data_IF_150909623985
#
_entry.id   IF_150909623985
#
_cell.length_a   1.000
_cell.length_b   1.000
_cell.length_c   1.000
_cell.angle_alpha   90.00
_cell.angle_beta   90.00
_cell.angle_gamma   90.00
#
_symmetry.space_group_name_H-M   'P 1'
#
loop_
_entity.id
_entity.type
_entity.pdbx_description
1 polymer ?
#
# COMPACT_ATOMS: atom_id res chain seq x y z
N UNK A 1 7.90 16.61 20.98
CA UNK A 1 7.92 17.57 21.83
C UNK A 1 8.70 18.44 21.02
N UNK A 2 9.02 19.59 20.61
CA UNK A 2 9.80 20.61 19.92
C UNK A 2 10.65 21.16 20.93
N UNK A 3 11.84 21.69 20.21
CA UNK A 3 12.94 21.97 21.45
C UNK A 3 13.36 22.85 20.57
N UNK A 4 13.45 24.37 20.85
CA UNK A 4 14.43 25.36 20.08
C UNK A 4 15.77 25.15 20.83
N UNK A 5 16.54 24.87 20.02
CA UNK A 5 18.36 25.10 20.23
C UNK A 5 18.98 26.05 20.12
N UNK A 6 20.31 26.19 20.86
CA UNK A 6 20.69 27.33 20.25
C UNK A 6 22.28 27.28 19.19
N UNK A 7 22.10 28.22 17.92
CA UNK A 7 22.54 27.79 17.42
C UNK A 7 23.94 28.67 17.29
N UNK A 8 25.21 27.61 17.40
CA UNK A 8 26.56 28.62 17.62
C UNK A 8 26.46 29.21 16.12
N UNK A 9 25.68 29.59 15.15
CA UNK A 9 26.15 30.53 14.17
C UNK A 9 24.73 31.41 14.55
N UNK A 10 25.23 32.67 14.29
CA UNK A 10 24.10 33.65 14.09
C UNK A 10 22.98 33.61 13.23
N UNK A 11 23.16 33.11 12.23
CA UNK A 11 22.33 33.45 11.02
C UNK A 11 21.39 31.91 10.84
N UNK A 12 21.33 31.02 11.96
CA UNK A 12 20.38 30.12 11.88
C UNK A 12 19.81 29.42 13.20
N UNK A 13 18.42 29.29 13.45
CA UNK A 13 17.69 28.84 14.37
C UNK A 13 17.65 26.87 13.84
N UNK A 14 17.80 26.65 15.34
CA UNK A 14 17.70 24.78 15.08
C UNK A 14 16.45 24.55 16.18
N UNK A 15 15.82 23.74 15.44
CA UNK A 15 14.46 22.97 16.29
C UNK A 15 14.82 21.91 15.75
N UNK A 16 14.68 20.68 17.27
CA UNK A 16 14.54 19.68 17.38
C UNK A 16 13.64 19.50 17.83
N UNK A 17 12.39 18.19 16.58
CA UNK A 17 10.84 17.78 17.09
C UNK A 17 11.79 16.41 17.09
N UNK A 18 11.42 15.88 18.45
CA UNK A 18 11.43 14.79 19.03
C UNK A 18 9.90 13.64 18.38
N UNK A 19 9.48 12.72 17.91
CA UNK A 19 8.89 11.72 17.70
C UNK A 19 9.10 10.38 17.73
N UNK A 20 8.18 9.91 18.41
CA UNK A 20 7.88 8.34 18.80
C UNK A 20 8.34 7.43 18.18
N UNK A 21 8.17 7.63 16.82
CA UNK A 21 8.36 6.96 15.68
C UNK A 21 9.10 7.45 14.52
N UNK A 22 9.72 6.65 13.77
CA UNK A 22 10.26 7.19 12.11
C UNK A 22 9.14 7.87 11.48
N UNK A 23 9.43 9.12 11.18
CA UNK A 23 7.99 10.10 10.09
C UNK A 23 8.84 11.04 9.26
N UNK A 24 7.56 10.89 7.82
CA UNK A 24 8.08 11.66 6.52
C UNK A 24 7.57 12.73 7.48
N UNK A 25 8.42 13.93 6.80
CA UNK A 25 8.11 15.28 6.94
C UNK A 25 8.20 16.00 5.99
N UNK A 26 6.84 17.24 5.37
CA UNK A 26 6.81 17.74 4.54
C UNK A 26 7.50 19.77 4.53
N UNK A 27 7.95 20.41 3.99
CA UNK A 27 8.20 21.69 4.76
C UNK A 27 7.31 22.29 3.19
N UNK A 28 6.09 23.08 4.05
CA UNK A 28 4.87 23.32 3.54
C UNK A 28 4.97 24.48 2.49
N UNK A 29 5.70 25.45 3.80
CA UNK A 29 5.80 27.03 3.06
C UNK A 29 6.60 27.90 4.34
N UNK A 30 7.28 28.64 3.67
CA UNK A 30 8.18 29.92 4.20
C UNK A 30 7.78 31.53 3.72
N UNK A 31 7.36 31.88 4.71
CA UNK A 31 6.97 33.61 4.41
C UNK A 31 7.77 34.42 5.50
N UNK A 32 7.99 35.41 4.93
CA UNK A 32 8.39 36.58 5.74
C UNK A 32 7.25 37.72 5.98
N UNK A 33 6.80 37.76 6.86
CA UNK A 33 5.64 38.44 7.18
C UNK A 33 5.86 39.41 8.73
N UNK A 34 5.86 40.74 8.11
CA UNK A 34 5.99 41.70 9.73
C UNK A 34 7.67 41.02 10.02
N UNK A 35 8.46 41.08 9.00
CA UNK A 35 9.89 40.79 9.62
C UNK A 35 10.20 39.51 10.34
N UNK A 36 9.23 38.62 10.57
CA UNK A 36 9.40 37.16 10.99
C UNK A 36 9.33 36.11 9.32
N UNK A 37 9.62 34.99 10.42
CA UNK A 37 9.83 33.82 9.15
C UNK A 37 8.90 33.18 9.80
N UNK A 38 7.75 32.98 8.93
CA UNK A 38 6.76 31.67 9.06
C UNK A 38 6.95 30.27 8.07
N UNK A 39 7.21 29.49 8.97
CA UNK A 39 7.78 28.27 8.12
C UNK A 39 6.88 27.44 9.03
N UNK A 40 6.33 26.41 8.04
CA UNK A 40 5.23 25.40 8.13
C UNK A 40 5.84 24.19 7.84
N UNK A 41 6.03 23.60 8.78
CA UNK A 41 6.42 21.84 8.46
C UNK A 41 5.25 21.07 9.10
N UNK A 42 5.00 20.58 8.01
CA UNK A 42 3.99 19.30 8.22
C UNK A 42 4.58 17.62 8.54
N UNK A 43 4.54 17.62 9.77
CA UNK A 43 5.34 16.56 10.27
C UNK A 43 3.87 14.89 10.14
N UNK A 44 3.83 14.17 9.76
CA UNK A 44 3.09 13.40 9.26
C UNK A 44 3.86 12.21 11.11
N UNK A 45 2.27 12.45 11.96
CA UNK A 45 2.49 12.32 13.64
C UNK A 45 1.31 10.52 12.71
N UNK A 46 2.28 9.86 13.23
CA UNK A 46 1.38 8.72 13.50
C UNK A 46 0.07 8.89 14.51
N UNK A 47 -0.78 9.21 14.08
CA UNK A 47 -1.97 9.12 14.74
C UNK A 47 -1.90 8.30 16.01
N UNK A 48 -3.12 8.47 16.78
CA UNK A 48 -3.65 7.36 17.68
C UNK A 48 -4.98 7.29 16.99
N UNK A 49 -4.61 7.53 15.52
CA UNK A 49 -6.22 6.86 15.14
C UNK A 49 -6.13 4.97 15.69
N UNK A 50 -6.72 4.95 16.43
CA UNK A 50 -7.78 3.68 17.40
C UNK A 50 -7.92 2.35 16.12
N UNK A 51 -7.95 3.14 14.80
CA UNK A 51 -7.54 2.08 13.71
C UNK A 51 -6.22 1.57 13.56
N UNK A 52 -6.37 0.57 14.41
CA UNK A 52 -5.09 0.01 13.30
C UNK A 52 -5.32 -0.45 12.18
N UNK A 53 -4.16 0.24 11.27
CA UNK A 53 -4.26 0.21 10.06
C UNK A 53 -4.03 -1.49 9.50
N UNK A 54 -5.04 -2.05 8.91
CA UNK A 54 -4.69 -3.86 8.19
C UNK A 54 -3.34 -3.85 7.61
N UNK A 55 -2.79 -4.09 7.83
CA UNK A 55 -1.54 -4.54 6.63
C UNK A 55 -1.73 -5.63 6.24
N UNK A 56 -2.99 -6.46 6.49
CA UNK A 56 -2.89 -8.20 5.72
C UNK A 56 -2.06 -8.87 6.86
N UNK A 57 -1.91 -10.05 6.21
CA UNK A 57 -1.09 -11.55 7.13
C UNK A 57 0.26 -11.00 7.44
N UNK A 58 0.67 -11.24 8.49
CA UNK A 58 2.76 -11.68 9.12
C UNK A 58 2.92 -13.69 8.71
N UNK A 59 1.68 -14.14 8.18
CA UNK A 59 2.41 -15.53 7.89
C UNK A 59 1.51 -15.73 6.73
N UNK A 60 2.58 -17.28 6.20
CA UNK A 60 1.95 -17.72 4.75
C UNK A 60 1.04 -19.25 5.10
N UNK A 61 0.09 -19.30 4.56
CA UNK A 61 -0.90 -19.95 4.36
C UNK A 61 -1.85 -20.28 3.68
N UNK A 62 -2.35 -21.64 3.06
CA UNK A 62 -3.21 -22.09 2.37
C UNK A 62 -4.93 -21.00 3.09
N UNK A 63 -5.28 -20.84 3.83
CA UNK A 63 -6.36 -20.29 4.56
C UNK A 63 -6.57 -18.94 3.70
N UNK A 64 -7.90 -18.25 4.02
CA UNK A 64 -8.16 -16.96 3.26
C UNK A 64 -7.84 -15.77 4.47
N UNK A 65 -7.55 -14.74 3.30
CA UNK A 65 -6.48 -13.37 4.11
C UNK A 65 -7.10 -12.35 3.60
N UNK A 66 -7.77 -11.49 4.70
CA UNK A 66 -7.87 -10.27 4.04
C UNK A 66 -6.72 -8.88 4.53
N UNK A 67 -7.31 -8.17 3.73
CA UNK A 67 -7.09 -6.61 4.32
C UNK A 67 -7.92 -5.70 4.54
N UNK A 68 -8.57 -5.07 5.52
CA UNK A 68 -9.70 -4.61 5.96
C UNK A 68 -9.94 -3.34 4.91
N UNK A 69 -8.09 -2.90 4.74
CA UNK A 69 -8.11 -1.68 3.71
C UNK A 69 -8.47 -0.36 4.86
N UNK A 70 -8.01 0.65 4.91
CA UNK A 70 -8.64 2.40 5.49
C UNK A 70 -9.26 2.61 4.32
N UNK A 71 -9.53 2.71 3.23
CA UNK A 71 -10.75 3.19 2.03
C UNK A 71 -12.05 2.77 2.57
N UNK A 72 -12.58 3.88 3.49
CA UNK A 72 -13.87 3.25 3.52
C UNK A 72 -14.71 4.12 2.37
N UNK A 73 -14.50 4.69 1.07
CA UNK A 73 -14.77 5.18 0.13
C UNK A 73 -14.00 4.89 -1.01
N UNK A 74 -14.82 4.91 -2.36
CA UNK A 74 -13.77 4.48 -3.49
C UNK A 74 -13.21 5.50 -4.41
N UNK A 75 -11.78 5.33 -3.68
CA UNK A 75 -10.91 6.60 -3.66
C UNK A 75 -9.78 6.14 -4.18
N UNK A 76 -9.27 4.75 -3.72
CA UNK A 76 -8.28 3.88 -4.06
C UNK A 76 -8.28 3.60 -5.40
N UNK A 77 -7.30 3.84 -6.27
CA UNK A 77 -6.68 3.01 -7.42
C UNK A 77 -5.39 2.42 -7.56
N UNK A 78 -5.64 1.23 -8.64
CA UNK A 78 -4.20 0.73 -8.73
C UNK A 78 -4.12 1.22 -9.67
N UNK A 79 -2.40 1.68 -9.75
CA UNK A 79 -1.78 2.22 -10.82
C UNK A 79 -0.88 1.40 -11.43
N UNK A 80 0.04 0.96 -11.55
CA UNK A 80 1.00 -0.44 -11.58
C UNK A 80 0.83 -1.68 -11.30
N UNK A 81 1.87 -2.30 -11.39
CA UNK A 81 2.21 -3.47 -10.82
C UNK A 81 3.66 -3.84 -11.37
N UNK A 82 3.76 -4.65 -10.11
CA UNK A 82 5.35 -5.38 -10.88
C UNK A 82 5.27 -7.15 -10.17
N UNK A 83 6.05 -7.90 -11.13
CA UNK A 83 6.00 -9.11 -10.60
C UNK A 83 7.54 -10.11 -11.00
N UNK A 84 7.76 -10.67 -9.89
CA UNK A 84 9.02 -11.36 -9.83
C UNK A 84 9.38 -12.95 -9.51
N UNK A 85 9.70 -13.97 -9.30
CA UNK A 85 10.39 -15.08 -8.64
C UNK A 85 11.26 -14.69 -7.55
N UNK A 86 11.59 -14.13 -6.97
CA UNK A 86 12.87 -14.40 -5.86
C UNK A 86 12.98 -16.39 -5.06
N UNK A 87 13.71 -16.94 -5.87
CA UNK A 87 13.96 -17.57 -4.83
C UNK A 87 12.72 -18.70 -5.20
N UNK A 88 12.51 -18.63 -6.32
CA UNK A 88 11.24 -19.55 -6.32
C UNK A 88 9.90 -19.05 -5.88
N UNK A 89 9.62 -18.29 -5.53
CA UNK A 89 8.50 -17.91 -4.89
C UNK A 89 7.78 -16.73 -5.73
N UNK A 90 6.68 -16.72 -6.34
CA UNK A 90 6.28 -15.74 -7.24
C UNK A 90 5.99 -14.68 -6.09
N UNK A 91 6.20 -13.26 -6.53
CA UNK A 91 5.81 -12.14 -5.74
C UNK A 91 5.32 -11.22 -6.62
N UNK A 92 3.99 -10.92 -6.82
CA UNK A 92 3.18 -9.85 -7.02
C UNK A 92 3.28 -8.61 -6.42
N UNK A 93 3.22 -7.33 -6.81
CA UNK A 93 3.32 -5.89 -6.17
C UNK A 93 2.13 -5.43 -6.68
N UNK A 94 0.97 -5.11 -6.16
CA UNK A 94 0.35 -3.65 -6.67
C UNK A 94 0.64 -2.49 -6.22
N UNK A 95 1.08 -1.45 -7.26
CA UNK A 95 0.97 0.00 -6.35
C UNK A 95 -0.19 1.12 -6.40
N UNK A 96 -1.16 1.10 -5.45
CA UNK A 96 -1.84 1.99 -5.15
C UNK A 96 -1.63 3.36 -4.88
N UNK A 97 -2.66 4.14 -5.11
CA UNK A 97 -2.86 5.55 -4.91
C UNK A 97 -4.21 6.03 -4.81
N UNK A 98 -4.09 7.04 -4.29
CA UNK A 98 -5.93 7.95 -3.81
C UNK A 98 -5.83 8.79 -2.50
N UNK A 99 -6.70 9.23 -2.34
CA UNK A 99 -6.94 10.20 -1.28
C UNK A 99 -6.25 9.73 0.45
N UNK A 100 -6.05 10.80 0.77
CA UNK A 100 -5.90 10.41 2.50
C UNK A 100 -4.34 10.04 2.64
N UNK A 101 -3.71 9.83 3.69
CA UNK A 101 -2.69 8.90 4.59
C UNK A 101 -2.35 7.41 4.13
N UNK A 102 -3.27 6.56 3.76
CA UNK A 102 -3.27 5.59 3.93
C UNK A 102 -4.40 5.07 2.54
N UNK A 103 -4.25 5.38 1.25
CA UNK A 103 -5.22 4.67 0.38
C UNK A 103 -5.33 3.12 -0.24
N UNK A 104 -4.92 2.39 0.72
CA UNK A 104 -5.18 1.30 0.81
C UNK A 104 -6.67 0.27 0.64
N UNK A 105 -6.94 -0.21 -0.21
CA UNK A 105 -8.43 -0.45 -0.28
C UNK A 105 -8.74 -2.11 0.14
N UNK A 106 -9.82 -2.37 0.75
CA UNK A 106 -10.22 -3.73 0.84
C UNK A 106 -9.52 -4.72 -0.19
N UNK A 107 -9.07 -5.15 0.78
CA UNK A 107 -8.72 -6.88 -0.55
C UNK A 107 -8.90 -8.03 0.48
N UNK A 108 -9.15 -9.20 -0.75
CA UNK A 108 -9.45 -10.49 0.08
C UNK A 108 -8.68 -11.42 -1.03
N UNK A 109 -7.94 -12.02 -0.12
CA UNK A 109 -6.93 -13.44 -0.85
C UNK A 109 -8.06 -15.07 -0.58
N UNK A 110 -8.54 -15.85 -1.74
CA UNK A 110 -8.84 -17.06 -0.70
C UNK A 110 -8.54 -18.14 -2.34
N UNK A 111 -8.41 -18.85 -1.88
CA UNK A 111 -8.60 -20.25 -2.86
C UNK A 111 -10.02 -20.73 -3.32
N UNK A 112 -10.69 -20.81 -4.79
CA UNK A 112 -12.20 -21.11 -5.63
C UNK A 112 -12.15 -22.79 -5.76
N UNK A 113 -12.68 -23.42 -5.83
CA UNK A 113 -13.15 -24.31 -5.81
C UNK A 113 -12.20 -25.66 -7.22
N UNK A 114 -11.76 -24.51 -8.10
CA UNK A 114 -10.70 -24.78 -9.09
C UNK A 114 -8.94 -24.98 -8.40
N UNK A 115 -9.10 -24.38 -6.93
CA UNK A 115 -7.55 -24.60 -6.89
C UNK A 115 -6.60 -22.94 -6.81
N UNK A 116 -7.96 -22.50 -7.51
CA UNK A 116 -7.02 -21.63 -8.53
C UNK A 116 -7.08 -19.96 -7.08
N UNK A 117 -6.32 -19.30 -6.94
CA UNK A 117 -5.93 -18.11 -5.81
C UNK A 117 -6.43 -16.92 -6.68
N UNK A 118 -7.63 -16.69 -5.49
CA UNK A 118 -8.73 -15.55 -6.20
C UNK A 118 -7.90 -13.43 -5.41
N UNK A 119 -7.92 -13.23 -5.82
CA UNK A 119 -7.11 -11.91 -5.25
C UNK A 119 -8.23 -11.05 -5.73
N UNK A 120 -9.53 -10.11 -4.87
CA UNK A 120 -10.32 -9.44 -5.05
C UNK A 120 -9.87 -7.80 -4.52
N UNK A 121 -9.90 -7.02 -4.82
CA UNK A 121 -9.97 -5.40 -4.43
C UNK A 121 -11.36 -5.19 -4.48
N UNK A 122 -11.81 -4.23 -3.37
CA UNK A 122 -12.97 -3.75 -3.57
C UNK A 122 -12.99 -2.23 -3.09
N UNK A 123 -14.09 -1.75 -3.73
CA UNK A 123 -14.08 0.41 -3.40
C UNK A 123 -12.26 0.73 -4.38
N UNK A 124 -12.41 0.19 -5.04
CA UNK A 124 -11.48 1.17 -5.97
C UNK A 124 -12.15 2.37 -7.42
N UNK A 125 -11.68 3.18 -7.29
CA UNK A 125 -12.08 4.15 -8.07
C UNK A 125 -11.50 3.47 -9.66
N UNK A 126 -10.37 3.29 -9.57
CA UNK A 126 -9.23 3.04 -11.16
C UNK A 126 -8.95 1.70 -10.99
N UNK A 127 -8.63 0.77 -11.91
CA UNK A 127 -7.48 -0.36 -11.60
C UNK A 127 -7.37 0.09 -13.28
N UNK A 128 -5.87 0.50 -12.75
CA UNK A 128 -5.51 0.65 -14.95
C UNK A 128 -5.11 -0.77 -15.33
N UNK A 129 -4.31 -1.39 -14.23
CA UNK A 129 -3.98 -3.19 -15.21
C UNK A 129 -5.30 -3.50 -15.44
N UNK A 130 -6.08 -3.68 -15.17
CA UNK A 130 -7.70 -4.48 -15.83
C UNK A 130 -7.77 -3.05 -17.12
N UNK A 131 -8.09 -1.94 -17.03
CA UNK A 131 -8.04 -1.40 -18.16
C UNK A 131 -6.99 -1.86 -19.39
N UNK A 132 -5.85 -2.21 -19.07
CA UNK A 132 -5.22 -2.17 -20.50
C UNK A 132 -4.50 -3.99 -20.33
N UNK A 133 -4.69 -4.86 -19.36
CA UNK A 133 -4.78 -6.64 -19.68
C UNK A 133 -5.97 -7.22 -19.00
N UNK A 134 -6.20 -8.01 -20.37
CA UNK A 134 -7.23 -9.02 -19.04
C UNK A 134 -6.66 -10.33 -18.24
N UNK A 135 -5.33 -10.43 -19.21
CA UNK A 135 -4.53 -11.71 -18.41
C UNK A 135 -2.96 -11.16 -18.18
N UNK A 136 -2.82 -11.85 -17.51
CA UNK A 136 -1.05 -11.14 -17.18
C UNK A 136 -0.41 -12.77 -16.82
N UNK A 137 0.81 -12.80 -18.11
CA UNK A 137 1.57 -14.17 -17.96
C UNK A 137 2.88 -13.47 -16.91
N UNK A 138 2.70 -14.12 -15.74
CA UNK A 138 3.92 -14.55 -14.88
C UNK A 138 4.59 -15.22 -14.51
N UNK A 139 4.76 -16.69 -15.16
CA UNK A 139 5.76 -17.36 -15.47
C UNK A 139 5.50 -18.14 -16.65
N UNK A 140 5.88 -19.44 -17.02
CA UNK A 140 5.19 -20.52 -17.89
C UNK A 140 4.48 -21.06 -17.86
N UNK A 141 4.03 -21.07 -16.68
CA UNK A 141 2.98 -22.24 -16.42
C UNK A 141 2.35 -21.17 -15.62
N UNK A 142 2.45 -19.97 -15.10
CA UNK A 142 0.94 -19.91 -14.14
C UNK A 142 0.75 -17.86 -14.74
N UNK A 143 -0.77 -17.97 -14.56
CA UNK A 143 -1.23 -16.68 -15.14
C UNK A 143 -1.74 -15.62 -14.67
N UNK A 144 -2.11 -14.64 -14.51
CA UNK A 144 -3.36 -14.47 -13.55
C UNK A 144 -4.45 -13.70 -14.51
N UNK A 145 -5.69 -14.22 -14.82
CA UNK A 145 -6.84 -13.05 -15.05
C UNK A 145 -7.11 -12.42 -14.48
N UNK A 146 -7.87 -11.36 -15.25
CA UNK A 146 -8.49 -10.24 -14.02
C UNK A 146 -9.59 -9.52 -14.81
N UNK A 147 -10.63 -9.41 -14.13
CA UNK A 147 -11.97 -8.88 -14.27
C UNK A 147 -12.44 -7.73 -13.06
N UNK A 148 -13.51 -6.56 -14.00
CA UNK A 148 -13.49 -5.32 -13.38
C UNK A 148 -14.97 -5.35 -13.50
N UNK A 149 -15.41 -5.57 -12.45
CA UNK A 149 -16.79 -5.43 -12.46
C UNK A 149 -17.34 -3.73 -11.51
N UNK A 150 -17.56 -2.61 -12.28
CA UNK A 150 -17.74 -1.62 -11.15
C UNK A 150 -16.39 -1.22 -10.60
N UNK A 151 -16.84 -1.18 -8.95
CA UNK A 151 -15.19 -0.73 -8.27
C UNK A 151 -14.53 -1.75 -7.81
N UNK A 152 -15.19 -3.26 -8.03
CA UNK A 152 -14.72 -4.51 -8.05
C UNK A 152 -13.36 -4.92 -9.01
N UNK A 153 -12.50 -5.20 -8.65
CA UNK A 153 -11.32 -6.03 -9.34
C UNK A 153 -11.04 -7.03 -9.04
N UNK A 154 -11.04 -8.32 -9.37
CA UNK A 154 -10.51 -10.04 -9.12
C UNK A 154 -9.12 -10.10 -10.37
N UNK A 155 -8.50 -10.95 -9.38
CA UNK A 155 -6.94 -11.01 -10.12
C UNK A 155 -7.38 -12.98 -9.86
N UNK A 156 -7.53 -13.67 -10.55
CA UNK A 156 -7.51 -15.29 -10.59
C UNK A 156 -5.97 -15.69 -11.16
N UNK A 157 -5.22 -16.15 -10.34
CA UNK A 157 -4.23 -17.22 -10.48
C UNK A 157 -4.17 -18.64 -11.06
N UNK A 158 -3.86 -18.59 -12.48
CA UNK A 158 -4.15 -20.54 -12.72
C UNK A 158 -3.25 -20.64 -13.33
N UNK A 159 -2.60 -22.18 -13.20
CA UNK A 159 -1.39 -22.81 -13.32
C UNK A 159 -0.36 -22.77 -12.27
N UNK A 160 -1.48 -22.72 -10.91
CA UNK A 160 -0.73 -23.66 -9.82
C UNK A 160 -1.07 -25.00 -9.74
N UNK A 161 -0.13 -25.85 -9.51
CA UNK A 161 -0.28 -26.78 -9.46
C UNK A 161 -0.97 -27.97 -8.36
N UNK A 162 -1.28 -26.79 -7.43
CA UNK A 162 -1.86 -27.45 -6.05
C UNK A 162 -1.89 -26.31 -5.23
N UNK A 163 -2.86 -26.12 -4.30
CA UNK A 163 -2.89 -24.89 -3.37
C UNK A 163 -1.73 -24.49 -2.65
N UNK A 164 -1.02 -23.40 -2.57
CA UNK A 164 0.20 -23.14 -1.65
C UNK A 164 0.17 -21.92 -0.93
N UNK A 165 1.29 -22.51 0.12
CA UNK A 165 1.04 -21.19 0.93
C UNK A 165 1.20 -19.80 0.36
N UNK A 166 0.55 -18.86 0.80
CA UNK A 166 0.28 -17.51 0.04
C UNK A 166 0.47 -16.03 1.69
N UNK A 167 1.07 -14.96 1.38
CA UNK A 167 1.01 -14.53 2.45
C UNK A 167 0.40 -13.13 1.51
N UNK A 168 -0.81 -12.33 1.84
CA UNK A 168 -1.43 -11.12 1.42
C UNK A 168 -0.79 -10.18 2.43
N UNK A 169 -0.22 -9.25 1.78
CA UNK A 169 0.52 -7.97 2.82
C UNK A 169 0.22 -6.44 2.17
N UNK A 170 0.18 -5.63 3.11
CA UNK A 170 0.17 -4.13 2.84
C UNK A 170 1.47 -3.48 2.98
N UNK A 171 1.80 -2.11 2.33
CA UNK A 171 2.75 -0.95 2.79
C UNK A 171 2.08 0.56 2.35
N UNK A 172 2.80 1.12 3.59
CA UNK A 172 2.17 2.88 3.36
C UNK A 172 3.09 3.60 2.63
N UNK A 173 4.13 2.84 2.72
CA UNK A 173 5.29 3.72 2.88
C UNK A 173 6.47 3.03 1.66
N UNK A 174 6.42 2.84 0.29
CA UNK A 174 5.14 3.43 -0.73
C UNK A 174 4.07 2.23 -0.69
N UNK A 175 2.52 2.88 -0.90
CA UNK A 175 1.56 2.48 -1.06
C UNK A 175 1.52 1.02 -1.92
N UNK A 176 1.49 0.04 -1.17
CA UNK A 176 1.37 -1.22 -2.05
C UNK A 176 0.48 -2.34 -1.19
N UNK A 177 0.14 -3.19 -1.98
CA UNK A 177 -0.40 -4.71 -1.40
C UNK A 177 0.16 -5.57 -2.60
N UNK A 178 0.73 -6.49 -1.42
CA UNK A 178 2.19 -7.92 -2.01
C UNK A 178 1.17 -8.91 -1.84
N UNK A 179 1.42 -9.48 -2.99
CA UNK A 179 0.72 -11.08 -2.37
C UNK A 179 2.18 -12.01 -3.07
N UNK A 180 2.51 -12.94 -2.33
CA UNK A 180 4.07 -13.49 -2.23
C UNK A 180 3.11 -14.79 -1.95
N UNK A 181 3.55 -15.88 -2.81
CA UNK A 181 3.09 -17.35 -3.25
C UNK A 181 4.57 -18.19 -3.00
N UNK A 182 4.56 -19.32 -2.18
CA UNK A 182 5.64 -20.00 -2.42
C UNK A 182 5.43 -21.50 -3.27
#
# INVERSE_FOLDING_TARGET
RIYHNVSSQADQELYDIGVTKSTVFQLLSKSLEDGKWNVILRVKYPGESSSKVDLGSESYSTMDQEIEGISSKENASITSYTYGNPSGMLKMVWSVSGEGDSPIPEVKASYNEDNELVVTFTSLSIDRVANFSKSLTLSSSITADITRDGNKSTYVFKGLSSKRDYKLSASVSPNQVVLEIK
#
